data_IF_207738364377
#
_entry.id   IF_207738364377
#
_cell.length_a   1.000
_cell.length_b   1.000
_cell.length_c   1.000
_cell.angle_alpha   90.00
_cell.angle_beta   90.00
_cell.angle_gamma   90.00
#
_symmetry.space_group_name_H-M   'P 1'
#
loop_
_entity.id
_entity.type
_entity.pdbx_description
1 polymer ?
#
# COMPACT_ATOMS: atom_id res chain seq x y z
N UNK A 1 -22.68 3.83 -1.94
CA UNK A 1 -20.85 3.29 -1.70
C UNK A 1 -21.33 2.37 -1.94
N UNK A 2 -20.12 1.37 -3.04
CA UNK A 2 -19.84 0.06 -3.59
C UNK A 2 -19.34 -0.41 -2.20
N UNK A 3 -20.15 -1.45 -1.71
CA UNK A 3 -19.35 -2.47 -0.97
C UNK A 3 -18.09 -3.65 -1.16
N UNK A 4 -16.92 -3.54 -0.87
CA UNK A 4 -15.94 -3.73 -1.08
C UNK A 4 -16.49 -5.40 -1.21
N UNK A 5 -16.18 -6.40 -2.73
CA UNK A 5 -16.32 -7.46 -2.60
C UNK A 5 -15.93 -8.32 -1.60
N UNK A 6 -15.73 -9.83 -1.69
CA UNK A 6 -15.66 -10.90 -1.05
C UNK A 6 -13.87 -10.88 -1.91
N UNK A 7 -12.78 -11.14 -0.50
CA UNK A 7 -12.21 -11.82 -0.91
C UNK A 7 -11.71 -12.87 -1.49
N UNK A 8 -11.18 -13.41 -2.28
CA UNK A 8 -10.80 -14.88 -2.76
C UNK A 8 -10.49 -15.57 -2.18
N UNK A 9 -11.17 -17.03 -1.95
CA UNK A 9 -10.90 -18.34 -1.47
C UNK A 9 -9.46 -17.98 -0.73
N UNK A 10 -8.35 -18.44 -1.68
CA UNK A 10 -7.25 -18.15 -0.93
C UNK A 10 -6.17 -17.21 -0.38
N UNK A 11 -6.62 -16.51 -0.88
CA UNK A 11 -6.01 -15.00 -0.16
C UNK A 11 -6.69 -14.29 1.02
N UNK A 12 -8.06 -14.95 1.15
CA UNK A 12 -8.54 -14.82 2.44
C UNK A 12 -8.24 -15.20 4.00
N UNK A 13 -7.60 -17.17 3.32
CA UNK A 13 -7.03 -18.21 4.09
C UNK A 13 -6.04 -17.50 4.46
N UNK A 14 -5.36 -17.11 3.30
CA UNK A 14 -3.95 -16.42 3.41
C UNK A 14 -3.32 -15.03 4.87
N UNK A 15 -4.39 -14.70 4.37
CA UNK A 15 -4.55 -13.41 5.43
C UNK A 15 -4.97 -13.78 6.93
N UNK A 16 -5.84 -14.58 6.98
CA UNK A 16 -6.32 -14.94 8.66
C UNK A 16 -5.01 -16.30 8.67
N UNK A 17 -4.13 -16.94 8.38
CA UNK A 17 -3.01 -17.54 9.30
C UNK A 17 -2.46 -16.40 9.10
N UNK A 18 -2.00 -15.48 8.72
CA UNK A 18 -1.15 -14.12 8.67
C UNK A 18 -1.52 -13.68 10.03
N UNK A 19 -2.85 -13.16 9.92
CA UNK A 19 -3.43 -12.61 11.32
C UNK A 19 -3.03 -13.24 12.61
N UNK A 20 -2.99 -14.47 12.80
CA UNK A 20 -2.58 -15.51 13.50
C UNK A 20 -1.28 -15.08 14.04
N UNK A 21 0.03 -15.26 13.32
CA UNK A 21 0.95 -14.94 13.47
C UNK A 21 1.40 -14.09 13.70
N UNK A 22 0.77 -12.81 13.44
CA UNK A 22 1.05 -11.29 13.76
C UNK A 22 0.63 -10.89 14.57
N UNK A 23 -0.54 -11.74 15.75
CA UNK A 23 -1.23 -11.50 16.85
C UNK A 23 0.37 -12.22 17.83
N UNK A 24 0.20 -13.39 17.28
CA UNK A 24 1.48 -14.20 18.44
C UNK A 24 2.56 -14.14 18.00
N UNK A 25 3.32 -13.46 17.42
CA UNK A 25 4.91 -13.05 17.28
C UNK A 25 4.95 -11.21 16.94
N UNK A 26 3.69 -10.46 17.42
CA UNK A 26 3.29 -9.28 17.57
C UNK A 26 4.57 -8.30 16.11
N UNK A 27 3.74 -8.50 15.29
CA UNK A 27 5.01 -8.10 13.84
C UNK A 27 3.80 -7.30 13.35
N UNK A 28 4.55 -5.86 13.22
CA UNK A 28 3.85 -4.72 12.61
C UNK A 28 3.59 -4.86 11.09
N UNK A 29 2.09 -4.60 11.10
CA UNK A 29 1.66 -4.76 9.61
C UNK A 29 -0.11 -3.97 9.84
N UNK A 30 -0.18 -3.76 8.43
CA UNK A 30 -1.10 -2.48 8.30
C UNK A 30 -2.59 -3.37 9.01
N UNK A 31 -2.42 -4.53 9.93
CA UNK A 31 -3.76 -5.17 10.34
C UNK A 31 -5.34 -5.47 10.12
N UNK A 32 -6.08 -5.72 11.11
CA UNK A 32 -7.31 -5.69 10.29
C UNK A 32 -8.22 -4.57 10.11
N UNK A 33 -8.09 -3.42 11.28
CA UNK A 33 -8.71 -2.21 10.85
C UNK A 33 -8.39 -1.65 9.80
N UNK A 34 -6.73 -0.88 9.85
CA UNK A 34 -6.87 -0.51 8.70
C UNK A 34 -7.10 -1.17 7.39
N UNK A 35 -6.77 -2.58 6.97
CA UNK A 35 -7.08 -2.83 5.85
C UNK A 35 -8.70 -2.86 5.56
N UNK A 36 -9.70 -3.22 6.23
CA UNK A 36 -10.97 -3.07 6.25
C UNK A 36 -10.90 -1.56 5.95
N UNK A 37 -10.34 -0.31 5.96
CA UNK A 37 -10.85 1.23 5.48
C UNK A 37 -9.96 0.88 3.86
N UNK A 38 -8.50 0.49 3.93
CA UNK A 38 -7.89 0.35 2.71
C UNK A 38 -9.29 0.12 1.58
N UNK A 39 -9.35 -1.55 2.18
CA UNK A 39 -10.25 -2.40 0.98
C UNK A 39 -11.45 -1.77 0.70
N UNK A 40 -12.26 -0.76 1.42
CA UNK A 40 -13.29 0.31 1.04
C UNK A 40 -12.81 1.12 0.03
N UNK A 41 -11.75 1.88 0.02
CA UNK A 41 -11.06 2.98 -0.63
C UNK A 41 -10.57 2.14 -2.25
N UNK A 42 -9.77 0.81 -2.14
CA UNK A 42 -9.84 0.27 -3.21
C UNK A 42 -11.14 -0.14 -4.32
N UNK A 43 -11.93 -0.23 -3.27
CA UNK A 43 -13.40 -0.68 -4.05
C UNK A 43 -13.91 0.91 -4.87
N UNK A 44 -13.73 1.66 -3.68
CA UNK A 44 -14.35 3.13 -4.92
C UNK A 44 -13.57 3.59 -5.61
N UNK A 45 -12.28 3.38 -5.61
CA UNK A 45 -11.57 4.13 -6.82
C UNK A 45 -11.37 2.96 -7.81
N UNK A 46 -11.10 1.29 -7.62
CA UNK A 46 -11.19 0.64 -8.69
C UNK A 46 -9.80 0.68 -9.56
N UNK A 47 -8.60 0.63 -8.67
CA UNK A 47 -6.87 0.45 -9.67
C UNK A 47 -6.53 -0.39 -10.06
N UNK A 48 -5.74 -0.09 -11.00
CA UNK A 48 -5.71 -1.35 -11.64
C UNK A 48 -4.18 -1.63 -11.89
N UNK A 49 -3.05 -0.45 -11.42
CA UNK A 49 -1.39 -0.60 -11.50
C UNK A 49 -1.08 0.00 -10.52
N UNK A 50 -1.41 -0.78 -9.29
CA UNK A 50 -0.39 -0.23 -7.53
C UNK A 50 1.38 -0.10 -8.10
N UNK A 51 1.47 0.43 -7.23
CA UNK A 51 3.31 0.80 -5.96
C UNK A 51 2.67 0.21 -4.80
N UNK A 52 3.81 -0.34 -4.29
CA UNK A 52 3.68 -0.79 -2.69
C UNK A 52 4.94 -0.58 -2.34
N UNK A 53 5.43 0.55 -0.99
CA UNK A 53 6.35 0.99 -0.93
C UNK A 53 6.73 -0.18 0.57
N UNK A 54 7.42 -1.02 0.49
CA UNK A 54 7.46 -2.09 1.96
C UNK A 54 6.79 -3.14 1.71
N UNK A 55 7.02 -3.93 1.94
CA UNK A 55 5.80 -5.02 1.79
C UNK A 55 6.02 -6.29 2.57
N UNK A 56 7.41 -5.77 3.84
CA UNK A 56 7.48 -7.05 4.91
C UNK A 56 7.71 -8.11 4.29
N UNK A 57 6.57 -9.09 4.62
CA UNK A 57 6.16 -10.58 4.11
C UNK A 57 5.03 -10.63 3.39
N UNK A 58 4.37 -9.45 3.07
CA UNK A 58 3.19 -9.68 2.35
C UNK A 58 1.86 -9.63 2.20
N UNK A 59 1.60 -9.24 3.77
CA UNK A 59 0.24 -9.17 4.07
C UNK A 59 -0.76 -7.61 3.45
N UNK A 60 -0.03 -6.58 3.60
CA UNK A 60 -0.63 -5.18 3.03
C UNK A 60 -0.62 -5.55 1.26
N UNK A 61 0.09 -6.25 0.56
CA UNK A 61 0.43 -6.76 -0.51
C UNK A 61 -0.92 -7.91 -1.32
N UNK A 62 -1.17 -8.75 -0.16
CA UNK A 62 -2.04 -9.99 -0.75
C UNK A 62 -3.42 -9.03 -0.73
N UNK A 63 -3.68 -8.06 0.68
CA UNK A 63 -4.77 -7.44 1.05
C UNK A 63 -5.49 -6.80 -0.36
N UNK A 64 -4.00 -5.79 -0.70
CA UNK A 64 -4.57 -4.83 -1.73
C UNK A 64 -4.52 -5.54 -2.96
N UNK A 65 -3.86 -6.28 -3.70
CA UNK A 65 -3.94 -6.89 -5.35
C UNK A 65 -5.11 -8.15 -4.92
N UNK A 66 -5.81 -8.66 -4.02
CA UNK A 66 -6.64 -9.22 -3.49
C UNK A 66 -8.07 -8.27 -3.97
N UNK A 67 -7.99 -6.63 -3.40
CA UNK A 67 -9.10 -6.17 -3.41
C UNK A 67 -9.19 -4.62 -4.82
N UNK A 68 -7.96 -5.25 -5.61
CA UNK A 68 -7.91 -4.69 -6.54
C UNK A 68 -9.18 -5.29 -8.07
N UNK A 69 -9.56 -4.25 -8.73
CA UNK A 69 -10.17 -5.33 -9.99
C UNK A 69 -9.24 -6.40 -10.55
N UNK A 70 -10.17 -7.28 -11.57
CA UNK A 70 -9.81 -8.18 -12.00
C UNK A 70 -8.49 -7.70 -12.96
N UNK A 71 -7.27 -8.29 -13.09
CA UNK A 71 -6.53 -7.83 -13.50
C UNK A 71 -5.51 -7.00 -13.29
N UNK A 72 -6.04 -6.49 -12.20
CA UNK A 72 -4.99 -5.13 -11.40
C UNK A 72 -3.48 -5.88 -10.87
N UNK A 73 -2.78 -5.30 -11.15
CA UNK A 73 -1.24 -5.71 -10.66
C UNK A 73 -0.95 -4.75 -9.39
N UNK A 74 -0.52 -5.05 -8.49
CA UNK A 74 0.79 -4.38 -7.57
C UNK A 74 2.28 -4.84 -8.06
N UNK A 75 2.95 -3.70 -7.97
CA UNK A 75 4.49 -3.89 -8.03
C UNK A 75 5.11 -3.63 -6.04
N UNK A 76 5.70 -3.83 -5.80
CA UNK A 76 6.09 -4.09 -4.18
C UNK A 76 7.60 -3.51 -4.39
N UNK A 77 8.02 -2.87 -3.29
CA UNK A 77 9.50 -2.54 -3.41
C UNK A 77 9.82 -2.73 -2.03
N UNK A 78 10.66 -3.99 -2.34
CA UNK A 78 11.16 -4.43 -0.43
C UNK A 78 13.05 -4.10 -0.59
N UNK A 79 13.34 -3.54 0.51
CA UNK A 79 14.71 -3.55 0.49
C UNK A 79 15.35 -5.15 0.98
N UNK A 80 14.70 -5.94 1.83
CA UNK A 80 15.12 -6.92 1.81
C UNK A 80 14.66 -8.35 1.46
N UNK A 81 15.80 -8.89 0.68
CA UNK A 81 16.03 -9.55 -0.33
C UNK A 81 15.08 -11.04 0.28
N UNK A 82 15.29 -11.62 1.91
CA UNK A 82 14.49 -12.17 2.58
C UNK A 82 12.67 -12.01 2.23
N UNK A 83 12.61 -10.88 2.74
CA UNK A 83 11.02 -10.56 3.06
C UNK A 83 10.55 -10.67 1.39
N UNK A 84 11.25 -10.20 0.51
CA UNK A 84 10.71 -10.12 -0.93
C UNK A 84 10.26 -11.42 -1.26
N UNK A 85 11.00 -12.69 -1.01
CA UNK A 85 10.89 -13.98 -1.03
C UNK A 85 9.78 -14.11 -0.67
N UNK A 86 9.58 -14.22 0.55
CA UNK A 86 8.46 -14.57 1.27
C UNK A 86 6.95 -14.03 0.75
N UNK A 87 7.46 -12.31 0.50
CA UNK A 87 6.09 -11.56 -0.37
C UNK A 87 5.90 -12.16 -1.36
N UNK A 88 6.65 -12.62 -2.27
CA UNK A 88 5.78 -13.57 -3.72
C UNK A 88 5.95 -14.80 -3.32
N UNK A 89 6.19 -15.60 -1.99
CA UNK A 89 6.02 -17.34 -1.84
C UNK A 89 4.18 -17.09 -1.45
N UNK A 90 4.21 -15.90 -0.06
CA UNK A 90 2.98 -15.63 0.41
C UNK A 90 1.78 -15.36 -0.77
N UNK A 91 2.20 -14.53 -2.00
CA UNK A 91 1.31 -14.54 -2.88
C UNK A 91 0.64 -15.17 -3.53
N UNK A 92 1.98 -16.15 -4.25
CA UNK A 92 1.74 -17.38 -5.17
C UNK A 92 0.41 -18.01 -4.02
N UNK A 93 1.00 -17.83 -3.02
CA UNK A 93 -0.08 -19.46 -2.28
C UNK A 93 -1.19 -18.46 -2.08
N UNK A 94 -1.76 -17.10 -1.96
CA UNK A 94 -2.88 -16.58 -1.95
C UNK A 94 -3.86 -16.65 -3.38
N UNK A 95 -2.57 -17.22 -4.54
CA UNK A 95 -3.61 -17.37 -5.70
C UNK A 95 -3.38 -16.12 -6.23
N UNK A 96 -2.25 -15.38 -6.34
CA UNK A 96 -2.44 -13.56 -7.09
C UNK A 96 -0.85 -13.90 -7.69
N UNK A 97 -0.28 -15.16 -7.52
CA UNK A 97 1.01 -15.24 -8.85
C UNK A 97 0.57 -14.76 -9.94
N UNK A 98 1.60 -13.73 -10.37
CA UNK A 98 1.72 -12.85 -11.92
C UNK A 98 0.87 -11.54 -11.62
N UNK A 99 0.23 -10.99 -9.96
CA UNK A 99 -0.56 -9.91 -9.62
C UNK A 99 0.22 -9.17 -9.22
N UNK A 100 1.24 -9.92 -8.59
CA UNK A 100 1.82 -9.44 -7.61
C UNK A 100 2.89 -9.38 -7.42
N UNK A 101 4.51 -8.99 -8.20
CA UNK A 101 5.54 -8.84 -8.69
C UNK A 101 6.58 -7.85 -7.37
N UNK A 102 7.47 -8.51 -6.53
CA UNK A 102 8.38 -7.88 -5.71
C UNK A 102 9.93 -7.31 -6.85
N UNK A 103 10.27 -5.79 -6.44
CA UNK A 103 11.64 -5.35 -7.02
C UNK A 103 12.51 -5.16 -6.04
N UNK A 104 13.44 -6.16 -5.40
CA UNK A 104 14.28 -5.82 -4.17
C UNK A 104 15.34 -4.64 -4.46
N UNK A 105 15.11 -3.66 -3.43
CA UNK A 105 16.21 -2.88 -3.25
C UNK A 105 15.85 -1.66 -3.05
N UNK A 106 16.51 -0.98 -2.76
CA UNK A 106 16.18 0.84 -1.83
C UNK A 106 15.24 1.22 -3.05
N UNK A 107 14.12 1.77 -2.17
CA UNK A 107 12.71 2.44 -3.05
C UNK A 107 13.27 3.38 -3.52
N UNK A 108 14.08 4.64 -3.28
CA UNK A 108 14.53 5.96 -3.78
C UNK A 108 15.55 5.33 -4.71
N UNK A 109 15.64 4.76 -5.00
CA UNK A 109 16.15 3.91 -6.31
C UNK A 109 15.84 3.48 -7.27
N UNK A 110 15.23 2.34 -6.89
CA UNK A 110 14.03 1.13 -7.91
C UNK A 110 12.85 2.75 -8.26
N UNK A 111 12.30 2.76 -7.48
CA UNK A 111 10.87 3.81 -8.03
C UNK A 111 11.10 4.77 -8.88
N UNK A 112 11.99 5.43 -9.62
CA UNK A 112 12.40 6.48 -10.86
C UNK A 112 12.39 5.18 -12.11
N UNK A 113 12.99 4.13 -11.64
CA UNK A 113 13.49 3.28 -12.78
C UNK A 113 11.91 2.36 -13.55
N UNK A 114 10.91 2.67 -12.57
CA UNK A 114 9.46 1.78 -12.80
C UNK A 114 8.86 2.50 -13.56
N UNK A 115 8.29 1.79 -14.63
CA UNK A 115 8.05 2.42 -16.11
C UNK A 115 6.09 2.54 -16.16
N UNK A 116 5.33 3.45 -16.46
CA UNK A 116 4.14 3.33 -16.57
C UNK A 116 3.18 4.07 -16.02
N UNK A 117 2.11 4.30 -16.00
CA UNK A 117 1.21 5.11 -15.19
C UNK A 117 0.85 4.64 -13.92
N UNK A 118 0.46 5.27 -12.79
CA UNK A 118 0.37 4.65 -11.57
C UNK A 118 -1.17 4.94 -11.05
N UNK A 119 -1.89 4.61 -10.83
CA UNK A 119 -3.35 4.98 -10.08
C UNK A 119 -3.18 4.60 -8.51
N UNK A 120 -2.48 3.40 -7.79
CA UNK A 120 -2.20 3.76 -6.29
C UNK A 120 -1.23 3.24 -6.50
N UNK A 121 -0.95 3.92 -5.11
CA UNK A 121 0.66 4.05 -4.19
C UNK A 121 -0.11 3.53 -2.76
N UNK A 122 0.67 2.81 -1.83
CA UNK A 122 0.47 2.42 -0.73
C UNK A 122 2.30 2.87 -0.16
N UNK A 123 2.15 3.46 0.75
CA UNK A 123 3.70 4.11 1.42
C UNK A 123 3.56 3.32 2.59
N UNK A 124 4.49 2.40 2.97
CA UNK A 124 4.75 1.59 4.29
C UNK A 124 6.14 1.01 4.87
N UNK A 125 7.03 1.93 4.83
CA UNK A 125 8.47 2.28 4.73
C UNK A 125 8.99 2.61 6.22
N UNK A 126 9.89 3.70 5.68
CA UNK A 126 11.11 4.34 6.37
C UNK A 126 10.20 5.77 5.99
N UNK A 127 9.90 6.05 7.64
CA UNK A 127 9.01 7.38 7.65
C UNK A 127 9.59 8.79 6.90
N UNK A 128 10.66 8.88 7.31
CA UNK A 128 11.71 10.21 7.08
C UNK A 128 11.33 10.32 5.42
N UNK A 129 11.47 9.23 4.49
CA UNK A 129 11.76 9.38 3.51
C UNK A 129 10.17 9.48 2.75
N UNK A 130 9.18 9.44 3.33
CA UNK A 130 7.36 9.36 2.49
C UNK A 130 7.25 10.25 1.30
N UNK A 131 7.65 11.56 1.59
CA UNK A 131 8.01 12.67 0.40
C UNK A 131 8.60 12.26 -0.40
N UNK A 132 9.83 11.83 -0.36
CA UNK A 132 10.83 11.23 -1.64
C UNK A 132 10.17 10.05 -2.41
N UNK A 133 9.61 9.50 -1.75
CA UNK A 133 9.23 8.48 -2.44
C UNK A 133 7.68 8.61 -3.17
N UNK A 134 7.10 9.56 -2.16
CA UNK A 134 5.61 10.02 -3.40
C UNK A 134 6.17 10.36 -4.45
N UNK A 135 7.50 11.93 -4.27
CA UNK A 135 8.03 12.65 -5.34
C UNK A 135 8.58 11.88 -6.86
N UNK A 136 8.77 10.44 -5.92
CA UNK A 136 9.57 9.25 -7.23
C UNK A 136 8.30 8.86 -8.16
N UNK A 137 7.07 9.17 -7.01
CA UNK A 137 6.14 8.31 -8.16
C UNK A 137 5.36 9.59 -8.94
N UNK A 138 5.11 10.84 -8.56
CA UNK A 138 4.38 11.53 -8.81
C UNK A 138 4.23 11.90 -10.45
N UNK A 139 5.75 12.00 -11.37
CA UNK A 139 5.48 11.95 -12.85
C UNK A 139 4.60 11.14 -13.37
N UNK A 140 4.28 9.95 -12.89
CA UNK A 140 3.73 8.92 -13.14
C UNK A 140 2.11 8.54 -12.99
N UNK A 141 1.65 9.30 -11.57
CA UNK A 141 0.34 9.48 -11.08
C UNK A 141 -0.42 10.17 -12.35
N UNK A 142 -1.62 9.17 -12.11
CA UNK A 142 -2.65 9.54 -13.13
C UNK A 142 -3.80 10.41 -12.30
N UNK A 143 -4.54 11.16 -13.12
CA UNK A 143 -5.62 12.01 -12.06
C UNK A 143 -6.72 11.45 -11.46
N UNK A 144 -7.15 11.22 -10.27
CA UNK A 144 -7.43 9.88 -9.75
C UNK A 144 -7.24 8.69 -9.04
N UNK A 145 -5.74 9.22 -8.77
CA UNK A 145 -4.98 8.34 -8.58
C UNK A 145 -5.13 8.01 -6.56
N UNK A 146 -5.23 6.89 -6.09
CA UNK A 146 -5.31 6.55 -4.47
C UNK A 146 -3.83 6.67 -4.10
N UNK A 147 -3.42 7.19 -3.15
CA UNK A 147 -2.06 7.21 -2.61
C UNK A 147 -2.81 7.27 -0.95
N UNK A 148 -2.09 5.94 -0.22
CA UNK A 148 -2.39 5.98 0.93
C UNK A 148 -1.06 5.50 1.59
N UNK A 149 -1.19 6.41 2.63
CA UNK A 149 0.42 6.70 3.78
C UNK A 149 -0.33 6.39 5.10
N UNK A 150 0.53 4.99 5.50
CA UNK A 150 0.19 4.35 6.84
C UNK A 150 1.33 5.20 8.33
N UNK A 151 0.76 4.80 8.84
CA UNK A 151 1.30 5.06 10.52
C UNK A 151 1.68 6.93 10.34
N UNK A 152 0.68 7.26 10.24
CA UNK A 152 0.42 9.35 9.74
C UNK A 152 -0.02 9.61 11.41
N UNK A 153 -0.01 8.95 12.18
CA UNK A 153 -0.41 9.21 13.73
C UNK A 153 0.85 9.19 14.19
N UNK A 154 1.28 7.62 14.79
CA UNK A 154 2.55 7.08 15.45
C UNK A 154 3.48 8.25 14.81
N UNK A 155 4.04 8.55 13.96
CA UNK A 155 5.21 8.98 13.07
C UNK A 155 4.90 10.56 12.03
N UNK A 156 3.73 11.35 13.30
CA UNK A 156 3.42 12.98 12.43
C UNK A 156 4.22 13.78 12.10
N UNK A 157 5.70 13.75 13.32
CA UNK A 157 6.59 14.50 13.08
C UNK A 157 7.17 14.12 11.85
N UNK A 158 7.86 12.92 12.09
CA UNK A 158 8.56 12.64 10.89
C UNK A 158 8.15 12.72 9.72
N UNK A 159 6.75 12.25 9.54
CA UNK A 159 6.25 12.63 8.37
C UNK A 159 5.79 14.01 7.98
N UNK A 160 6.05 15.19 8.67
CA UNK A 160 5.51 16.23 8.39
C UNK A 160 5.41 16.70 6.90
N UNK A 161 6.85 16.93 6.52
CA UNK A 161 7.21 17.02 5.18
C UNK A 161 6.08 16.48 3.86
N UNK A 162 5.81 15.33 4.33
CA UNK A 162 4.33 14.42 3.27
C UNK A 162 3.35 14.85 3.86
N UNK A 163 2.67 15.08 4.98
CA UNK A 163 1.40 15.46 5.06
C UNK A 163 1.44 16.88 4.72
N UNK A 164 2.04 17.80 4.79
CA UNK A 164 2.12 19.24 4.24
C UNK A 164 2.01 19.23 2.87
N UNK A 165 2.84 18.08 1.99
CA UNK A 165 2.69 18.06 0.75
C UNK A 165 1.40 17.92 0.53
N UNK A 166 0.93 16.56 0.84
CA UNK A 166 -0.49 16.60 0.46
C UNK A 166 -1.44 16.76 0.67
N UNK A 167 -1.41 17.70 1.83
CA UNK A 167 -2.77 18.26 2.22
C UNK A 167 -2.74 19.88 1.97
N UNK A 168 -1.38 20.53 1.60
CA UNK A 168 -1.35 21.98 1.03
C UNK A 168 -1.09 22.52 -0.26
N UNK A 169 -0.84 21.42 -0.48
CA UNK A 169 0.15 21.96 -2.27
C UNK A 169 -1.60 22.08 -3.38
N UNK A 170 -2.44 21.94 -3.21
CA UNK A 170 -3.78 22.19 -3.78
C UNK A 170 -3.80 21.01 -4.49
N UNK A 171 -2.70 19.75 -4.40
CA UNK A 171 -2.58 19.01 -6.12
C UNK A 171 -3.26 17.78 -5.47
N UNK A 172 -3.85 17.66 -3.88
CA UNK A 172 -4.59 16.33 -3.38
C UNK A 172 -5.25 16.79 -2.70
N UNK A 173 -6.54 15.90 -2.76
CA UNK A 173 -7.66 15.72 -1.95
C UNK A 173 -7.42 15.18 -0.82
N UNK A 174 -7.20 15.26 0.55
CA UNK A 174 -6.66 14.23 1.52
C UNK A 174 -7.44 14.50 2.51
N UNK A 175 -7.48 13.09 3.24
CA UNK A 175 -8.05 12.42 4.70
C UNK A 175 -7.49 11.84 5.44
N UNK A 176 -7.66 12.25 6.82
CA UNK A 176 -7.04 11.57 7.87
C UNK A 176 -8.00 10.72 8.31
N UNK A 177 -7.24 9.25 8.44
CA UNK A 177 -8.66 8.35 9.07
C UNK A 177 -8.13 7.79 10.33
N UNK A 178 -8.16 8.03 11.40
CA UNK A 178 -7.84 7.85 13.00
C UNK A 178 -8.32 6.54 13.43
N UNK A 179 -7.70 5.59 13.99
CA UNK A 179 -7.93 4.51 14.48
C UNK A 179 -7.99 4.73 16.14
N UNK A 180 -7.27 5.47 16.86
CA UNK A 180 -7.12 5.84 17.95
C UNK A 180 -5.60 5.28 18.46
N UNK A 181 -5.39 4.52 17.99
CA UNK A 181 -3.94 3.76 18.55
C UNK A 181 -3.04 4.42 17.48
N UNK A 182 -3.36 4.91 15.84
CA UNK A 182 -2.28 5.13 14.86
C UNK A 182 -3.46 5.94 13.81
N UNK A 183 -2.98 6.66 12.80
CA UNK A 183 -3.45 7.00 11.58
C UNK A 183 -2.61 6.63 10.15
N UNK A 184 -4.08 6.74 9.53
CA UNK A 184 -3.64 6.50 7.76
C UNK A 184 -3.87 7.79 7.17
N UNK A 185 -3.20 8.08 6.12
CA UNK A 185 -3.61 9.60 5.40
C UNK A 185 -4.37 8.81 4.02
N UNK A 186 -4.91 9.27 3.39
CA UNK A 186 -5.50 8.75 1.95
C UNK A 186 -5.92 9.91 1.34
N UNK A 187 -5.03 10.15 -0.30
CA UNK A 187 -5.07 11.12 -0.82
C UNK A 187 -5.65 10.84 -2.39
N UNK A 188 -5.99 11.76 -2.73
CA UNK A 188 -6.98 11.29 -4.18
C UNK A 188 -5.88 12.63 -5.27
N UNK A 189 -5.33 11.83 -5.66
CA UNK A 189 -4.59 13.15 -6.81
C UNK A 189 -5.26 13.49 -7.63
N UNK A 190 -5.03 15.26 -7.77
CA UNK A 190 -6.06 15.89 -8.85
C UNK A 190 -5.21 16.24 -10.12
N UNK A 191 -3.97 16.08 -10.22
CA UNK A 191 -3.42 16.61 -11.19
C UNK A 191 -2.48 18.23 -11.15
#
# INVERSE_FOLDING_TARGET
MSRPKALPKKAARMLRLMDRAVTEWTIPVIGVEKGRVLRRLIARHAPTRGIEVGSLFGYSAILTAASMPRGGRLTCVEQNDYLAKFTEYNAAAAGLKGRVRVVVGDALRVLPMLRGHVDFLLIDARKEDYLDYLRAVEPRLVKGALIIADNTGMFRRDMKPYLDHVRESGRYESREHDFGFDCMEASVFRG
#
